data_IF_637567148407
#
_entry.id   IF_637567148407
#
_cell.length_a   1.000
_cell.length_b   1.000
_cell.length_c   1.000
_cell.angle_alpha   90.00
_cell.angle_beta   90.00
_cell.angle_gamma   90.00
#
_symmetry.space_group_name_H-M   'P 1'
#
loop_
_entity.id
_entity.type
_entity.pdbx_description
1 polymer ?
#
# COMPACT_ATOMS: atom_id res chain seq x y z
N UNK A 1 -30.28 -1.67 -10.28
CA UNK A 1 -28.88 -1.58 -10.32
C UNK A 1 -29.01 -1.44 -8.70
N UNK A 2 -28.48 -2.79 -7.60
CA UNK A 2 -28.61 -3.23 -6.20
C UNK A 2 -27.25 -2.05 -5.95
N UNK A 3 -27.78 -0.60 -5.05
CA UNK A 3 -26.87 0.22 -4.15
C UNK A 3 -26.30 -1.05 -3.25
N UNK A 4 -24.65 -1.32 -2.96
CA UNK A 4 -23.55 -2.33 -2.46
C UNK A 4 -24.35 -1.32 -0.59
N UNK A 5 -24.63 -2.34 -0.15
CA UNK A 5 -24.93 -2.28 1.55
C UNK A 5 -23.52 -1.26 2.17
N UNK A 6 -23.98 -0.22 2.97
CA UNK A 6 -22.88 0.85 3.02
C UNK A 6 -22.11 0.33 4.10
N UNK A 7 -22.69 -0.76 4.71
CA UNK A 7 -22.40 -1.91 6.24
C UNK A 7 -22.11 -3.05 6.01
N UNK A 8 -22.12 -3.65 4.82
CA UNK A 8 -21.53 -4.89 4.30
C UNK A 8 -20.09 -4.84 4.51
N UNK A 9 -19.98 -6.42 4.22
CA UNK A 9 -18.51 -6.72 4.03
C UNK A 9 -17.64 -5.76 2.72
N UNK A 10 -16.52 -5.48 2.47
CA UNK A 10 -16.16 -5.24 1.26
C UNK A 10 -16.46 -6.04 0.48
N UNK A 11 -16.79 -5.65 -0.96
CA UNK A 11 -16.70 -6.13 -2.21
C UNK A 11 -15.48 -6.11 -2.32
N UNK A 12 -14.75 -7.34 -2.03
CA UNK A 12 -13.44 -7.45 -2.27
C UNK A 12 -13.16 -8.61 -3.79
N UNK A 13 -13.01 -7.90 -4.95
CA UNK A 13 -12.92 -8.18 -6.24
C UNK A 13 -11.65 -8.98 -5.95
N UNK A 14 -11.85 -10.42 -6.93
CA UNK A 14 -10.22 -11.30 -6.66
C UNK A 14 -9.29 -10.06 -7.65
N UNK A 15 -7.94 -10.32 -6.86
CA UNK A 15 -6.57 -9.65 -7.41
C UNK A 15 -6.39 -10.76 -8.42
N UNK A 16 -5.48 -10.28 -9.64
CA UNK A 16 -5.37 -10.91 -10.57
C UNK A 16 -3.68 -10.77 -10.78
N UNK A 17 -3.31 -11.58 -11.56
CA UNK A 17 -1.89 -11.47 -12.27
C UNK A 17 -1.78 -10.40 -13.49
N UNK A 18 -1.05 -9.61 -13.44
CA UNK A 18 -0.57 -8.74 -13.95
C UNK A 18 -1.29 -7.34 -13.79
N UNK A 19 -1.98 -7.28 -13.27
CA UNK A 19 -2.43 -6.15 -12.50
C UNK A 19 -1.84 -5.00 -12.26
N UNK A 20 -1.99 -3.46 -12.47
CA UNK A 20 -1.22 -2.32 -12.30
C UNK A 20 -1.67 -1.67 -11.35
N UNK A 21 -1.12 -1.23 -10.15
CA UNK A 21 -1.40 -0.38 -9.25
C UNK A 21 -0.31 0.78 -9.43
N UNK A 22 -0.60 2.13 -9.53
CA UNK A 22 0.00 3.33 -9.34
C UNK A 22 -0.23 4.34 -8.47
N UNK A 23 0.28 4.92 -8.03
CA UNK A 23 0.36 6.41 -7.04
C UNK A 23 1.36 7.16 -7.82
N UNK A 24 0.57 8.16 -8.68
CA UNK A 24 1.89 9.42 -9.18
C UNK A 24 2.00 10.47 -8.19
N UNK A 25 1.69 10.53 -6.98
CA UNK A 25 1.98 11.31 -5.81
C UNK A 25 3.27 10.86 -5.60
N UNK A 26 3.42 9.93 -5.16
CA UNK A 26 4.36 9.11 -4.65
C UNK A 26 5.50 8.57 -5.04
N UNK A 27 5.25 8.46 -6.60
CA UNK A 27 6.59 7.75 -7.76
C UNK A 27 6.50 6.40 -7.10
N UNK A 28 5.23 5.51 -7.24
CA UNK A 28 5.55 4.40 -7.08
C UNK A 28 4.44 3.91 -8.00
N UNK A 29 4.93 2.57 -9.10
CA UNK A 29 3.91 1.46 -9.84
C UNK A 29 4.09 0.16 -9.62
N UNK A 30 3.18 -0.83 -9.18
CA UNK A 30 4.02 -1.96 -9.10
C UNK A 30 2.95 -3.22 -10.02
N UNK A 31 3.70 -3.81 -10.00
CA UNK A 31 3.12 -4.69 -11.05
C UNK A 31 3.10 -6.28 -10.44
N UNK A 32 1.52 -7.07 -10.12
CA UNK A 32 1.44 -7.99 -9.65
C UNK A 32 2.15 -9.19 -10.33
N UNK A 33 3.17 -10.11 -9.92
CA UNK A 33 3.09 -11.11 -10.61
C UNK A 33 2.85 -12.41 -10.07
N UNK A 34 2.69 -12.46 -8.81
CA UNK A 34 2.01 -13.28 -7.99
C UNK A 34 0.87 -13.09 -7.03
N UNK A 35 -0.43 -13.34 -7.57
CA UNK A 35 -1.48 -12.68 -6.45
C UNK A 35 -1.26 -13.99 -5.26
N UNK A 36 -2.10 -13.25 -4.16
CA UNK A 36 -2.00 -14.11 -2.89
C UNK A 36 -2.98 -15.62 -2.86
N UNK A 37 -3.38 -15.39 -3.84
CA UNK A 37 -4.89 -16.76 -3.68
C UNK A 37 -4.34 -17.81 -4.77
N UNK A 38 -3.33 -18.05 -5.06
CA UNK A 38 -2.32 -18.36 -6.28
C UNK A 38 -1.73 -19.77 -5.20
N UNK A 39 -1.11 -19.43 -4.16
CA UNK A 39 -0.72 -20.62 -3.14
C UNK A 39 -0.74 -20.62 -1.99
N UNK A 40 -0.68 -21.49 -1.13
CA UNK A 40 -0.88 -21.89 0.26
C UNK A 40 -0.39 -20.86 1.21
N UNK A 41 0.24 -20.30 0.98
CA UNK A 41 1.28 -19.30 1.92
C UNK A 41 1.13 -18.22 2.13
N UNK A 42 -0.17 -17.44 0.80
CA UNK A 42 -0.96 -16.19 0.70
C UNK A 42 0.09 -15.48 0.76
N UNK A 43 1.14 -15.72 -0.04
CA UNK A 43 1.74 -14.63 -0.52
C UNK A 43 1.48 -13.88 -2.01
N UNK A 44 1.92 -12.35 -1.85
CA UNK A 44 2.03 -11.78 -3.18
C UNK A 44 3.19 -11.27 -3.32
N UNK A 45 3.71 -11.11 -4.45
CA UNK A 45 4.80 -10.60 -5.16
C UNK A 45 4.44 -9.74 -6.17
N UNK A 46 4.99 -8.52 -6.40
CA UNK A 46 4.93 -7.64 -7.14
C UNK A 46 6.64 -6.97 -7.45
N UNK A 47 6.24 -6.45 -8.80
CA UNK A 47 7.18 -5.59 -9.19
C UNK A 47 7.20 -4.12 -8.99
N UNK A 48 8.09 -3.64 -8.46
CA UNK A 48 7.67 -2.03 -8.05
C UNK A 48 8.43 -1.56 -8.77
N UNK A 49 8.32 -0.72 -9.63
CA UNK A 49 9.10 0.49 -10.03
C UNK A 49 9.23 1.74 -9.23
N UNK A 50 9.77 2.06 -8.62
CA UNK A 50 10.02 3.19 -7.86
C UNK A 50 10.72 4.35 -8.66
N UNK A 51 10.28 5.09 -8.94
CA UNK A 51 10.69 6.79 -9.19
C UNK A 51 11.51 7.50 -8.61
N UNK A 52 12.54 8.08 -9.37
CA UNK A 52 13.68 9.06 -8.56
C UNK A 52 13.11 9.91 -7.65
N UNK A 53 13.18 9.81 -6.27
CA UNK A 53 12.00 10.40 -5.30
C UNK A 53 11.27 9.81 -4.75
N UNK A 54 11.00 8.65 -5.32
CA UNK A 54 9.67 8.24 -4.88
C UNK A 54 9.65 7.72 -3.23
N UNK A 55 8.88 7.45 -2.75
CA UNK A 55 8.80 7.26 -1.16
C UNK A 55 7.38 6.60 -1.31
N UNK A 56 7.32 5.60 0.08
CA UNK A 56 6.28 5.27 0.96
C UNK A 56 5.41 6.15 1.72
N UNK A 57 4.15 6.42 1.65
CA UNK A 57 3.59 7.32 2.81
C UNK A 57 3.88 7.02 4.06
N UNK A 58 4.72 7.32 4.36
CA UNK A 58 5.46 7.36 5.80
C UNK A 58 6.18 6.43 6.93
N UNK A 59 6.54 6.29 7.53
CA UNK A 59 7.10 5.11 8.47
C UNK A 59 5.98 4.43 9.08
N UNK A 60 5.85 3.39 8.89
CA UNK A 60 4.77 2.45 9.11
C UNK A 60 5.73 1.09 9.82
N UNK A 61 4.02 0.36 10.46
CA UNK A 61 4.68 -1.08 10.43
C UNK A 61 3.62 -1.91 10.13
N UNK A 62 3.71 -2.98 9.79
CA UNK A 62 2.87 -4.09 9.11
C UNK A 62 2.16 -4.80 10.26
N UNK A 63 1.59 -5.82 11.39
CA UNK A 63 1.14 -5.72 12.53
C UNK A 63 1.99 -7.51 12.33
N UNK A 64 0.74 -8.11 11.45
CA UNK A 64 1.22 -9.63 11.54
C UNK A 64 2.03 -9.83 9.87
N UNK A 65 2.59 -9.03 9.12
CA UNK A 65 2.65 -9.62 7.39
C UNK A 65 4.60 -9.34 7.59
N UNK A 66 4.98 -10.32 7.40
CA UNK A 66 6.37 -10.19 6.45
C UNK A 66 6.42 -9.50 5.23
N UNK A 67 7.14 -8.46 5.03
CA UNK A 67 7.45 -7.85 3.65
C UNK A 67 8.89 -8.19 3.75
N UNK A 68 9.30 -8.12 2.21
CA UNK A 68 10.46 -8.47 1.62
C UNK A 68 10.81 -7.27 0.66
N UNK A 69 11.91 -6.98 0.26
CA UNK A 69 12.29 -5.52 -0.69
C UNK A 69 13.79 -6.71 -1.55
N UNK A 70 13.86 -6.84 -2.75
CA UNK A 70 15.12 -7.68 -3.41
C UNK A 70 15.53 -6.52 -5.09
N UNK A 71 16.25 -5.27 -4.38
CA UNK A 71 16.63 -5.11 -5.90
C UNK A 71 16.86 -5.38 -6.61
N UNK A 72 16.33 -4.99 -8.19
CA UNK A 72 16.53 -5.51 -9.32
C UNK A 72 17.32 -4.61 -10.37
N UNK A 73 17.04 -3.41 -10.14
CA UNK A 73 18.21 -2.32 -10.56
C UNK A 73 17.87 -1.21 -9.92
N UNK A 74 19.35 -0.57 -9.64
CA UNK A 74 19.09 0.81 -9.44
C UNK A 74 19.29 0.51 -8.01
N UNK A 75 18.78 1.56 -6.99
CA UNK A 75 18.68 1.27 -5.15
C UNK A 75 17.86 1.65 -4.59
N UNK A 76 17.31 1.11 -3.63
CA UNK A 76 16.70 1.44 -2.65
C UNK A 76 16.68 2.14 -1.01
N UNK A 77 16.85 2.89 -0.89
CA UNK A 77 16.95 2.88 0.64
C UNK A 77 15.81 2.59 1.58
N UNK A 78 16.29 1.62 2.55
CA UNK A 78 15.57 1.24 3.78
C UNK A 78 15.66 1.70 5.31
N UNK A 79 14.74 2.40 5.94
CA UNK A 79 15.07 2.55 7.04
C UNK A 79 14.19 1.45 8.01
N UNK A 80 14.68 0.60 8.94
CA UNK A 80 14.11 -0.54 9.50
C UNK A 80 14.78 -0.64 10.95
N UNK A 81 13.56 -0.64 11.31
CA UNK A 81 13.69 -0.53 13.43
C UNK A 81 14.72 0.39 13.94
N UNK A 82 14.98 1.56 12.88
CA UNK A 82 15.91 3.15 13.49
C UNK A 82 17.02 3.13 12.31
N UNK A 83 17.12 2.04 12.20
CA UNK A 83 18.42 2.20 11.17
C UNK A 83 18.11 2.27 9.34
N UNK A 84 19.07 2.96 8.81
CA UNK A 84 19.01 3.41 7.59
C UNK A 84 19.84 2.20 6.67
N UNK A 85 19.58 1.86 5.73
CA UNK A 85 20.61 0.82 4.91
C UNK A 85 19.78 1.46 3.48
N UNK A 86 21.11 1.20 2.68
CA UNK A 86 21.17 1.39 0.73
C UNK A 86 20.84 0.19 0.69
N UNK A 87 20.68 -0.22 -0.17
CA UNK A 87 20.26 -1.51 -0.94
C UNK A 87 20.41 -1.20 -2.69
N UNK A 88 21.41 -2.04 -2.96
CA UNK A 88 21.78 -2.17 -4.18
C UNK A 88 21.30 -3.35 -5.04
N UNK A 89 21.30 -3.78 -6.34
CA UNK A 89 21.12 -4.77 -7.00
C UNK A 89 21.76 -6.11 -6.49
N UNK A 90 20.84 -6.88 -6.34
CA UNK A 90 20.46 -8.36 -5.72
C UNK A 90 20.72 -8.35 -4.32
N UNK A 91 20.55 -7.16 -3.35
CA UNK A 91 20.48 -7.21 -1.85
C UNK A 91 19.17 -7.39 -1.75
N UNK A 92 18.77 -7.40 -0.64
CA UNK A 92 17.36 -7.69 -0.25
C UNK A 92 17.43 -7.38 1.51
N UNK A 93 16.23 -6.64 1.93
CA UNK A 93 15.74 -5.95 3.30
C UNK A 93 14.17 -7.32 3.55
N UNK A 94 14.53 -7.59 4.54
CA UNK A 94 13.28 -8.45 5.14
C UNK A 94 12.82 -7.34 6.26
N UNK A 95 11.48 -6.99 6.53
CA UNK A 95 10.88 -6.08 7.21
C UNK A 95 10.12 -7.59 8.44
N UNK A 96 10.06 -7.39 9.18
CA UNK A 96 9.65 -8.51 10.42
C UNK A 96 8.16 -7.81 10.85
N UNK A 97 7.32 -8.76 11.17
CA UNK A 97 6.29 -7.90 11.56
C UNK A 97 5.86 -7.27 12.95
N UNK A 98 5.72 -5.70 12.94
CA UNK A 98 5.45 -5.20 13.94
C UNK A 98 6.83 -4.63 14.16
N UNK A 99 7.52 -4.59 12.89
CA UNK A 99 9.04 -3.57 12.84
C UNK A 99 8.65 -2.41 12.07
N UNK A 100 8.68 -1.14 12.94
CA UNK A 100 8.83 0.31 12.03
C UNK A 100 9.89 0.42 11.40
N UNK A 101 8.99 0.76 9.58
CA UNK A 101 9.84 0.93 8.74
C UNK A 101 9.56 1.85 7.56
N UNK A 102 9.99 2.37 6.95
CA UNK A 102 10.09 2.98 5.72
C UNK A 102 10.77 2.97 4.75
N UNK A 103 11.08 3.79 3.37
CA UNK A 103 11.79 3.61 2.13
C UNK A 103 11.58 3.97 1.10
N UNK A 104 13.05 4.63 0.60
CA UNK A 104 12.72 5.77 -0.49
C UNK A 104 13.63 5.69 -1.73
N UNK A 105 13.26 5.60 -2.81
CA UNK A 105 14.59 5.87 -3.58
C UNK A 105 15.24 7.26 -4.12
N UNK A 106 16.61 7.53 -3.19
CA UNK A 106 17.33 8.11 -2.66
C UNK A 106 18.29 8.11 -4.25
N UNK A 107 18.40 7.15 -5.28
CA UNK A 107 19.43 6.94 -6.39
C UNK A 107 18.96 8.63 -7.48
N UNK A 108 20.00 8.25 -8.58
CA UNK A 108 19.77 8.93 -9.32
C UNK A 108 19.11 8.84 -10.36
N UNK A 109 18.66 7.35 -10.61
CA UNK A 109 17.52 6.40 -11.30
C UNK A 109 16.20 6.13 -10.72
N UNK A 110 15.27 5.64 -11.69
CA UNK A 110 14.74 4.64 -11.28
C UNK A 110 15.01 3.03 -10.64
N UNK A 111 14.50 2.70 -9.74
CA UNK A 111 14.92 1.38 -9.08
C UNK A 111 13.57 0.18 -9.64
N UNK A 112 13.96 -0.84 -9.81
CA UNK A 112 12.96 -1.92 -9.97
C UNK A 112 13.51 -2.56 -8.66
N UNK A 113 12.10 -2.85 -8.06
CA UNK A 113 12.32 -4.14 -7.06
C UNK A 113 11.02 -4.82 -6.77
N UNK A 114 11.40 -5.99 -6.40
CA UNK A 114 10.80 -7.50 -5.91
C UNK A 114 10.02 -6.98 -4.79
N UNK A 115 9.16 -6.72 -4.61
CA UNK A 115 8.27 -7.01 -3.27
C UNK A 115 7.58 -7.81 -3.18
N UNK A 116 7.67 -8.91 -2.08
CA UNK A 116 7.22 -10.13 -1.44
C UNK A 116 6.47 -9.54 -0.36
N UNK A 117 4.88 -9.67 -0.01
CA UNK A 117 4.78 -9.82 0.98
C UNK A 117 3.62 -11.03 1.66
N UNK A 118 3.82 -11.33 3.00
CA UNK A 118 2.99 -12.95 3.39
C UNK A 118 2.43 -12.30 4.92
N UNK A 119 1.42 -12.51 4.86
CA UNK A 119 0.03 -12.60 3.93
C UNK A 119 0.16 -11.50 3.23
N UNK A 120 -0.45 -12.02 1.79
CA UNK A 120 -0.52 -10.58 0.73
C UNK A 120 -2.11 -9.99 0.49
N UNK A 121 -2.94 -10.88 0.98
CA UNK A 121 -4.46 -10.48 0.27
C UNK A 121 -4.93 -9.41 0.96
N UNK A 122 -5.10 -9.21 2.14
CA UNK A 122 -5.34 -7.86 2.55
C UNK A 122 -4.44 -6.17 2.17
N UNK A 123 -3.01 -7.07 2.35
CA UNK A 123 -1.91 -5.82 1.38
C UNK A 123 -2.59 -5.20 0.07
N UNK A 124 -2.48 -6.55 -0.68
CA UNK A 124 -3.01 -6.06 -2.06
C UNK A 124 -4.32 -5.06 -1.86
N UNK A 125 -5.47 -5.60 -1.40
CA UNK A 125 -6.67 -4.89 -1.35
C UNK A 125 -6.14 -3.02 -0.46
N UNK A 126 -5.54 -3.15 0.54
CA UNK A 126 -4.83 -1.94 0.80
C UNK A 126 -4.13 -1.42 -0.12
N UNK A 127 -3.64 -1.55 -0.78
CA UNK A 127 -2.69 -0.83 -1.97
C UNK A 127 -3.44 -0.62 -2.78
N UNK A 128 -4.07 -1.72 -3.38
CA UNK A 128 -5.53 -1.11 -4.37
C UNK A 128 -6.32 0.00 -4.20
N UNK A 129 -6.95 0.29 -2.81
CA UNK A 129 -7.51 0.98 -2.15
C UNK A 129 -6.70 2.68 -2.13
N UNK A 130 -5.44 2.47 -1.66
CA UNK A 130 -4.39 3.68 -1.52
C UNK A 130 -4.03 4.47 -3.14
N UNK A 131 -3.29 3.21 -3.55
CA UNK A 131 -3.07 4.20 -5.20
C UNK A 131 -3.84 4.57 -5.81
N UNK A 132 -5.48 3.75 -5.97
CA UNK A 132 -6.40 4.33 -6.23
C UNK A 132 -6.88 5.59 -6.57
N UNK A 133 -7.18 6.05 -5.32
CA UNK A 133 -7.49 7.50 -4.59
C UNK A 133 -6.42 8.30 -4.50
N UNK A 134 -5.04 7.75 -4.91
CA UNK A 134 -3.82 9.01 -5.37
C UNK A 134 -4.02 9.17 -6.76
N UNK A 135 -4.30 8.25 -7.85
CA UNK A 135 -4.45 8.05 -8.97
C UNK A 135 -5.68 9.32 -9.63
N UNK A 136 -6.31 9.16 -8.72
CA UNK A 136 -7.94 9.88 -9.22
C UNK A 136 -7.72 11.33 -8.17
N UNK A 137 -6.77 11.96 -7.69
CA UNK A 137 -6.45 12.96 -6.94
C UNK A 137 -7.23 13.36 -5.74
N UNK A 138 -7.27 12.17 -5.01
CA UNK A 138 -8.34 12.15 -3.60
C UNK A 138 -7.33 12.10 -2.38
N UNK A 139 -5.66 12.01 -3.05
CA UNK A 139 -5.01 12.34 -1.48
C UNK A 139 -3.86 13.87 -1.51
N UNK A 140 -3.42 14.07 -0.44
CA UNK A 140 -2.67 15.45 -0.42
C UNK A 140 -1.28 15.03 -1.26
N UNK A 141 -0.48 16.49 -1.33
CA UNK A 141 0.87 16.30 -2.11
C UNK A 141 1.60 15.16 -1.61
N UNK A 142 1.39 14.33 -0.12
CA UNK A 142 2.33 13.41 0.78
C UNK A 142 2.01 12.22 0.02
N UNK A 143 0.59 11.89 -0.75
CA UNK A 143 0.04 10.65 -0.89
C UNK A 143 -1.19 10.79 0.26
N UNK A 144 -1.09 11.31 1.20
CA UNK A 144 -2.20 10.85 2.55
C UNK A 144 -3.61 11.54 1.79
N UNK A 145 -4.74 10.25 2.20
CA UNK A 145 -6.19 10.18 1.47
C UNK A 145 -6.76 11.54 2.55
N UNK A 146 -7.56 12.05 2.62
CA UNK A 146 -8.34 13.12 3.02
C UNK A 146 -8.43 12.57 4.70
N UNK A 147 -8.70 13.32 6.05
CA UNK A 147 -8.94 12.86 7.06
C UNK A 147 -10.10 12.02 7.49
N UNK A 148 -11.58 12.24 6.75
CA UNK A 148 -12.12 11.18 6.46
C UNK A 148 -12.30 9.88 6.17
N UNK A 149 -11.85 10.17 4.72
CA UNK A 149 -11.37 9.30 3.80
C UNK A 149 -10.06 8.25 4.96
N UNK A 150 -9.00 8.25 5.45
CA UNK A 150 -8.24 8.13 6.02
C UNK A 150 -8.32 6.91 7.44
N UNK A 151 -9.56 7.96 8.24
CA UNK A 151 -10.30 7.50 9.07
C UNK A 151 -11.19 6.10 9.07
N UNK A 152 -11.46 5.59 7.83
CA UNK A 152 -12.20 4.49 7.42
C UNK A 152 -11.29 3.59 7.00
N UNK A 153 -10.39 3.68 6.24
CA UNK A 153 -9.03 3.50 5.54
C UNK A 153 -8.42 2.71 6.86
N UNK A 154 -7.74 3.58 7.69
CA UNK A 154 -6.91 2.91 8.89
C UNK A 154 -7.54 2.06 9.81
N UNK A 155 -9.34 2.22 10.02
CA UNK A 155 -9.83 1.33 11.00
C UNK A 155 -10.08 -0.10 9.90
N UNK A 156 -10.09 0.14 9.02
CA UNK A 156 -10.29 -0.79 7.83
C UNK A 156 -8.91 -1.77 7.54
N UNK A 157 -7.99 -1.60 7.51
CA UNK A 157 -6.75 -2.19 7.54
C UNK A 157 -5.72 -1.80 8.73
N UNK A 158 -6.42 -1.73 9.86
CA UNK A 158 -5.45 -1.87 11.27
C UNK A 158 -4.56 -2.57 11.51
N UNK A 159 -5.24 -4.05 10.94
CA UNK A 159 -4.08 -5.27 10.75
C UNK A 159 -3.17 -5.63 9.63
N UNK A 160 -3.30 -4.92 8.60
CA UNK A 160 -2.28 -4.80 7.72
C UNK A 160 -1.08 -3.51 7.95
N UNK A 161 -1.66 -2.10 8.17
CA UNK A 161 -0.75 -0.87 8.59
C UNK A 161 -1.01 -0.02 9.47
N UNK A 162 0.21 0.02 10.64
CA UNK A 162 -0.12 1.12 11.11
C UNK A 162 0.59 2.32 11.04
N UNK A 163 0.33 3.19 11.10
CA UNK A 163 1.22 4.51 10.90
C UNK A 163 1.93 5.14 12.51
N UNK A 164 3.42 5.77 12.28
CA UNK A 164 4.12 5.87 13.53
C UNK A 164 3.62 7.24 13.78
N UNK A 165 3.40 8.23 13.12
CA UNK A 165 2.76 9.97 13.49
C UNK A 165 1.32 10.34 13.37
N UNK A 166 0.47 10.89 13.52
CA UNK A 166 0.27 10.99 14.97
C UNK A 166 0.94 9.33 15.96
N UNK A 167 0.85 9.38 17.11
CA UNK A 167 0.99 8.21 18.11
C UNK A 167 0.13 7.12 17.65
N UNK A 168 -0.08 5.81 17.19
CA UNK A 168 -1.54 5.19 17.18
C UNK A 168 -2.12 4.81 17.88
N UNK A 169 -2.26 5.40 19.48
CA UNK A 169 -3.48 5.13 20.59
C UNK A 169 -4.11 6.68 20.14
N UNK A 170 -3.38 7.62 19.78
CA UNK A 170 -4.06 9.46 19.36
C UNK A 170 -4.95 9.14 17.79
N UNK A 171 -4.04 8.28 17.16
CA UNK A 171 -4.78 7.64 15.13
C UNK A 171 -6.26 7.43 15.74
N UNK A 172 -6.10 6.35 16.83
CA UNK A 172 -7.26 5.42 16.98
C UNK A 172 -8.35 6.21 17.55
N UNK A 173 -8.20 6.96 18.10
CA UNK A 173 -9.27 8.58 19.22
C UNK A 173 -9.76 8.60 17.83
N UNK A 174 -8.86 9.63 17.36
CA UNK A 174 -9.48 10.46 16.25
C UNK A 174 -10.06 9.92 15.32
N UNK A 175 -9.91 8.65 14.56
CA UNK A 175 -10.74 8.03 13.17
C UNK A 175 -11.77 7.51 14.10
N UNK A 176 -11.83 6.96 15.47
CA UNK A 176 -12.90 6.72 15.85
C UNK A 176 -14.42 7.44 15.75
N UNK A 177 -13.58 8.55 16.03
CA UNK A 177 -14.71 10.34 16.68
C UNK A 177 -15.05 10.31 14.91
N UNK A 178 -14.30 10.31 13.92
CA UNK A 178 -14.32 10.89 12.51
C UNK A 178 -15.57 9.75 11.77
N UNK A 179 -15.39 8.89 11.52
CA UNK A 179 -15.56 7.52 11.01
C UNK A 179 -17.07 7.69 10.73
N UNK A 180 -18.45 8.03 12.03
CA UNK A 180 -19.34 7.99 11.77
C UNK A 180 -19.86 9.26 10.60
N UNK A 181 -18.96 10.68 10.48
CA UNK A 181 -19.07 11.56 9.86
C UNK A 181 -18.70 11.06 8.62
N UNK A 182 -17.43 10.37 8.46
CA UNK A 182 -17.17 10.06 7.08
C UNK A 182 -17.86 8.89 6.38
N UNK A 183 -18.81 7.98 7.39
CA UNK A 183 -19.86 7.14 6.60
C UNK A 183 -20.86 8.04 6.14
N UNK A 184 -21.19 8.95 7.09
CA UNK A 184 -22.46 9.80 6.50
C UNK A 184 -22.43 11.03 5.43
N UNK A 185 -21.15 11.04 5.27
CA UNK A 185 -20.84 11.82 3.93
C UNK A 185 -20.26 11.10 2.74
N UNK A 186 -20.31 9.69 2.59
CA UNK A 186 -20.49 8.54 1.35
C UNK A 186 -18.94 7.97 1.54
N UNK A 187 -18.19 8.22 2.31
CA UNK A 187 -16.72 8.10 2.31
C UNK A 187 -16.65 6.19 2.88
N UNK A 188 -15.90 5.29 1.87
CA UNK A 188 -16.01 3.86 2.02
C UNK A 188 -14.53 3.71 2.28
N UNK A 189 -14.13 2.63 3.46
CA UNK A 189 -13.50 2.24 3.43
C UNK A 189 -11.96 1.61 2.67
N UNK A 190 -12.79 0.90 1.66
CA UNK A 190 -12.35 0.24 0.30
C UNK A 190 -12.92 0.67 -0.95
N UNK A 191 -12.45 0.74 -1.82
CA UNK A 191 -12.70 1.05 -3.63
C UNK A 191 -12.32 0.23 -4.46
N UNK A 192 -12.55 -1.05 -4.46
CA UNK A 192 -11.63 -2.33 -5.40
C UNK A 192 -12.15 -1.73 -6.53
N UNK A 193 -12.54 -0.90 -7.27
CA UNK A 193 -12.80 -0.51 -8.54
C UNK A 193 -11.81 0.45 -9.22
N UNK A 194 -11.09 1.00 -8.45
CA UNK A 194 -10.36 2.49 -8.60
C UNK A 194 -8.85 2.08 -8.95
N UNK A 195 -8.54 1.03 -8.69
CA UNK A 195 -7.18 1.23 -9.25
C UNK A 195 -6.98 0.18 -10.63
N UNK A 196 -7.95 -0.22 -11.32
CA UNK A 196 -7.93 -1.38 -12.50
C UNK A 196 -7.53 -0.58 -13.48
N UNK A 197 -6.05 -0.16 -13.81
CA UNK A 197 -5.40 -0.11 -15.08
C UNK A 197 -5.29 -1.30 -15.75
N UNK A 198 -6.52 -1.60 -16.56
CA UNK A 198 -6.38 -3.27 -17.63
C UNK A 198 -5.09 -2.53 -18.89
N UNK A 199 -4.51 -2.99 -18.15
CA UNK A 199 -3.00 -2.29 -19.86
C UNK A 199 -3.25 -3.36 -20.51
N UNK A 200 -3.95 -1.99 -21.89
CA UNK A 200 -4.31 -2.98 -22.93
C UNK A 200 -2.77 -3.69 -23.53
N UNK A 201 -3.15 -5.05 -24.02
CA UNK A 201 -1.83 -5.69 -24.76
C UNK A 201 -1.20 -4.73 -25.80
N UNK A 202 0.18 -4.85 -25.49
CA UNK A 202 1.02 -4.11 -26.57
C UNK A 202 0.66 -5.12 -27.77
N UNK A 203 0.32 -4.82 -28.73
CA UNK A 203 -0.08 -5.53 -29.92
C UNK A 203 1.59 -5.63 -30.60
#
# INVERSE_FOLDING_TARGET
>A
VSHPDPNGPPDLTPIEIGEVWENPVTGERATLLEPPNNNAEGRAVAELTALVGARVVGEHRHPVIVERFTVLEGELTVKRGGHTSKLREGETALIEPGVWHDWWNAGDRDARVRVEVMPGERFAHMIETLFGLARLGHTNPKGMPHPLQLSLFAQEFSDVIVFRRPPPQVQRAIFAALAPLARRRGYRATYPQLSRVVLAPRV
#
